data_IF_703977842576
#
_entry.id   IF_703977842576
#
_cell.length_a   1.000
_cell.length_b   1.000
_cell.length_c   1.000
_cell.angle_alpha   90.00
_cell.angle_beta   90.00
_cell.angle_gamma   90.00
#
_symmetry.space_group_name_H-M   'P 1'
#
loop_
_entity.id
_entity.type
_entity.pdbx_description
1 polymer ?
#
# COMPACT_ATOMS: atom_id res chain seq x y z
N UNK A 1 15.72 -13.92 -10.24
CA UNK A 1 15.66 -12.87 -10.31
C UNK A 1 16.21 -11.95 -8.64
N UNK A 2 16.63 -11.17 -8.56
CA UNK A 2 17.19 -10.22 -7.18
C UNK A 2 17.02 -8.83 -7.06
N UNK A 3 16.20 -8.54 -6.92
CA UNK A 3 15.48 -7.07 -6.84
C UNK A 3 15.57 -6.86 -5.13
N UNK A 4 16.11 -5.51 -4.84
CA UNK A 4 15.86 -5.02 -3.66
C UNK A 4 14.63 -4.14 -2.82
N UNK A 5 13.97 -3.79 -3.69
CA UNK A 5 12.91 -3.36 -3.45
C UNK A 5 11.72 -3.72 -4.35
N UNK A 6 10.68 -3.72 -3.83
CA UNK A 6 9.03 -4.03 -4.87
C UNK A 6 7.96 -2.56 -4.71
N UNK A 7 7.83 -2.13 -5.75
CA UNK A 7 6.82 -1.34 -5.46
C UNK A 7 5.50 -1.36 -5.93
N UNK A 8 4.20 -0.97 -5.54
CA UNK A 8 3.09 -1.98 -5.79
C UNK A 8 1.96 -0.38 -5.76
N UNK A 9 1.66 -0.66 -7.37
CA UNK A 9 0.89 0.28 -7.67
C UNK A 9 -0.50 0.34 -7.79
N UNK A 10 -1.25 1.31 -7.52
CA UNK A 10 -2.32 1.63 -8.18
C UNK A 10 -2.54 2.35 -9.36
N UNK A 11 -3.07 3.14 -9.40
CA UNK A 11 -3.94 3.85 -10.54
C UNK A 11 -2.44 5.15 -11.05
N UNK A 12 -2.14 5.12 -11.81
CA UNK A 12 -1.59 6.47 -11.99
C UNK A 12 0.19 6.81 -11.86
N UNK A 13 0.53 5.13 -11.36
CA UNK A 13 2.19 5.51 -11.25
C UNK A 13 2.35 3.96 -11.69
N UNK A 14 3.66 4.41 -12.49
CA UNK A 14 4.21 3.23 -13.16
C UNK A 14 5.75 3.46 -13.11
N UNK A 15 6.59 2.59 -13.01
CA UNK A 15 8.02 2.25 -13.76
C UNK A 15 8.56 2.46 -14.72
N UNK A 16 8.90 2.95 -15.75
CA UNK A 16 9.65 2.46 -16.45
C UNK A 16 10.69 1.23 -16.27
N UNK A 17 10.38 -0.03 -17.48
CA UNK A 17 11.41 -1.18 -17.35
C UNK A 17 11.27 -1.90 -18.45
N UNK A 18 11.93 -3.18 -18.28
CA UNK A 18 11.38 -4.32 -18.72
C UNK A 18 10.13 -5.15 -18.28
N UNK A 19 9.47 -5.66 -19.26
CA UNK A 19 8.50 -6.06 -18.76
C UNK A 19 8.97 -7.99 -18.50
N UNK A 20 8.35 -8.42 -17.67
CA UNK A 20 8.27 -9.72 -16.88
C UNK A 20 7.39 -10.53 -16.11
N UNK A 21 7.29 -11.40 -16.02
CA UNK A 21 6.56 -12.01 -15.36
C UNK A 21 6.89 -13.29 -14.18
N UNK A 22 6.49 -13.35 -12.63
CA UNK A 22 6.70 -13.99 -11.88
C UNK A 22 5.49 -14.89 -11.44
N UNK A 23 6.18 -16.41 -11.57
CA UNK A 23 4.89 -17.57 -11.08
C UNK A 23 4.66 -17.54 -9.65
N UNK A 24 4.05 -17.61 -9.14
CA UNK A 24 3.81 -17.80 -7.44
C UNK A 24 2.90 -18.94 -7.32
N UNK A 25 2.72 -19.27 -6.08
CA UNK A 25 1.76 -20.74 -5.80
C UNK A 25 -0.07 -20.10 -5.82
N UNK A 26 -0.03 -18.98 -5.92
CA UNK A 26 -1.30 -18.10 -6.16
C UNK A 26 -1.45 -17.73 -7.43
N UNK A 27 -0.79 -18.24 -8.51
CA UNK A 27 -0.64 -17.77 -9.78
C UNK A 27 0.13 -16.40 -10.31
N UNK A 28 0.21 -15.90 -11.95
CA UNK A 28 1.10 -15.47 -12.64
C UNK A 28 1.05 -13.89 -11.76
N UNK A 29 1.82 -13.09 -11.81
CA UNK A 29 1.88 -12.05 -12.01
C UNK A 29 2.78 -10.93 -12.58
N UNK A 30 2.70 -10.01 -13.58
CA UNK A 30 3.11 -9.23 -14.46
C UNK A 30 3.92 -8.41 -13.53
N UNK A 31 4.97 -8.35 -14.06
CA UNK A 31 6.13 -7.21 -13.44
C UNK A 31 6.93 -6.04 -14.36
N UNK A 32 7.20 -5.53 -13.95
CA UNK A 32 8.21 -4.12 -14.68
C UNK A 32 9.25 -4.05 -13.81
N UNK A 33 10.69 -4.94 -14.49
CA UNK A 33 11.69 -4.57 -14.13
C UNK A 33 12.11 -3.24 -14.49
N UNK A 34 12.85 -2.59 -13.44
CA UNK A 34 13.17 -1.24 -13.20
C UNK A 34 14.67 -0.88 -12.43
N UNK A 35 15.08 0.25 -12.52
CA UNK A 35 15.83 0.89 -11.33
C UNK A 35 15.94 2.09 -11.07
N UNK A 36 15.98 2.02 -9.41
CA UNK A 36 15.93 3.42 -8.76
C UNK A 36 17.10 3.99 -8.47
N UNK A 37 17.66 4.75 -9.18
CA UNK A 37 19.38 5.69 -8.58
C UNK A 37 20.45 4.21 -8.65
N UNK A 38 20.06 3.05 -9.50
CA UNK A 38 20.57 1.93 -9.57
C UNK A 38 20.30 0.78 -8.80
N UNK A 39 19.92 0.93 -7.28
CA UNK A 39 19.12 -0.32 -6.99
C UNK A 39 17.78 -0.88 -7.45
N UNK A 40 17.94 -2.24 -7.67
CA UNK A 40 17.33 -3.13 -8.72
C UNK A 40 15.49 -2.93 -8.02
N UNK A 41 14.93 -2.41 -8.87
CA UNK A 41 13.46 -2.68 -8.32
C UNK A 41 12.58 -3.19 -9.35
N UNK A 42 11.56 -4.03 -8.50
CA UNK A 42 10.16 -3.98 -9.30
C UNK A 42 8.54 -3.63 -8.86
N UNK A 43 8.13 -3.39 -10.00
CA UNK A 43 7.16 -2.44 -10.07
C UNK A 43 6.11 -3.28 -10.22
N UNK A 44 5.11 -3.54 -9.75
CA UNK A 44 4.09 -4.94 -9.43
C UNK A 44 2.64 -3.40 -9.84
N UNK A 45 1.69 -3.59 -10.87
CA UNK A 45 0.40 -3.34 -10.90
C UNK A 45 -0.76 -3.70 -10.00
N UNK A 46 -1.18 -3.46 -8.70
CA UNK A 46 -1.96 -4.11 -7.84
C UNK A 46 -3.26 -4.35 -8.67
N UNK A 47 -3.72 -3.89 -9.73
CA UNK A 47 -5.13 -4.02 -9.98
C UNK A 47 -5.06 -5.03 -11.77
N UNK A 48 -3.58 -4.80 -12.05
CA UNK A 48 -3.25 -5.46 -13.10
C UNK A 48 -3.45 -4.69 -14.64
N UNK A 49 -3.56 -5.39 -15.56
CA UNK A 49 -3.93 -4.45 -17.01
C UNK A 49 -5.77 -4.36 -17.13
N UNK A 50 -6.54 -4.93 -16.60
CA UNK A 50 -7.64 -4.91 -16.25
C UNK A 50 -8.06 -3.93 -15.45
N UNK A 51 -7.62 -3.57 -14.68
CA UNK A 51 -7.92 -2.90 -13.36
C UNK A 51 -8.82 -3.32 -12.40
N UNK A 52 -8.32 -4.77 -12.21
CA UNK A 52 -9.44 -5.29 -11.34
C UNK A 52 -9.67 -4.15 -10.41
N UNK A 53 -10.83 -4.74 -10.08
CA UNK A 53 -12.03 -4.28 -8.72
C UNK A 53 -11.06 -4.58 -7.03
N UNK A 54 -10.99 -4.10 -6.41
CA UNK A 54 -10.21 -4.51 -5.00
C UNK A 54 -10.42 -5.98 -4.33
N UNK A 55 -11.62 -5.96 -4.08
CA UNK A 55 -11.77 -7.51 -3.96
C UNK A 55 -11.59 -8.58 -4.41
N UNK A 56 -11.27 -8.28 -6.14
CA UNK A 56 -10.71 -9.29 -7.02
C UNK A 56 -9.03 -9.39 -6.76
N UNK A 57 -8.70 -8.57 -6.50
CA UNK A 57 -7.25 -8.29 -6.12
C UNK A 57 -6.88 -9.65 -6.11
N UNK A 58 -5.47 -10.63 -6.32
CA UNK A 58 -4.50 -11.57 -5.74
C UNK A 58 -3.56 -11.19 -4.96
N UNK A 59 -3.80 -10.74 -3.93
CA UNK A 59 -2.85 -9.79 -2.51
C UNK A 59 -2.03 -10.87 -2.54
N UNK A 60 -2.30 -12.18 -2.50
CA UNK A 60 -1.19 -13.51 -2.32
C UNK A 60 -0.15 -13.33 -3.31
N UNK A 61 -0.53 -13.63 -4.54
CA UNK A 61 -0.10 -13.64 -5.95
C UNK A 61 1.40 -12.27 -5.48
N UNK A 62 0.71 -11.58 -5.07
CA UNK A 62 1.40 -10.15 -5.31
C UNK A 62 2.70 -9.86 -4.44
N UNK A 63 1.79 -10.44 -3.63
CA UNK A 63 3.49 -10.37 -2.09
C UNK A 63 4.37 -11.72 -1.85
N UNK A 64 3.64 -12.82 -2.66
CA UNK A 64 4.43 -13.78 -2.99
C UNK A 64 5.83 -13.88 -4.47
N UNK A 65 4.78 -12.71 -5.10
CA UNK A 65 5.80 -12.67 -6.47
C UNK A 65 7.18 -11.13 -6.09
N UNK A 66 6.44 -10.15 -5.19
CA UNK A 66 7.39 -9.72 -4.30
C UNK A 66 8.77 -10.12 -3.08
N UNK A 67 8.32 -11.33 -2.69
CA UNK A 67 9.33 -12.17 -1.97
C UNK A 67 10.05 -12.83 -3.15
N UNK A 68 9.85 -13.55 -4.02
CA UNK A 68 10.21 -14.50 -4.79
C UNK A 68 11.30 -13.24 -5.93
N UNK A 69 10.71 -12.09 -5.97
CA UNK A 69 11.78 -11.63 -7.02
C UNK A 69 13.16 -11.35 -5.91
N UNK A 70 13.14 -11.56 -5.36
CA UNK A 70 14.38 -11.28 -4.40
C UNK A 70 14.41 -10.11 -3.04
N UNK A 71 12.96 -9.23 -3.35
CA UNK A 71 12.79 -7.58 -2.73
C UNK A 71 12.52 -8.42 -0.86
N UNK A 72 13.24 -7.28 -0.57
CA UNK A 72 13.14 -7.49 1.27
C UNK A 72 12.02 -6.20 2.01
N UNK A 73 11.80 -5.62 1.15
CA UNK A 73 11.07 -4.49 0.95
C UNK A 73 10.28 -3.77 0.11
N UNK A 74 8.91 -3.61 0.59
CA UNK A 74 7.93 -3.16 -0.40
C UNK A 74 7.22 -1.55 0.04
N UNK A 75 7.27 -0.55 -1.21
CA UNK A 75 6.51 0.40 -0.75
C UNK A 75 5.51 0.14 -1.65
N UNK A 76 3.98 0.23 -1.29
CA UNK A 76 2.99 0.48 -2.11
C UNK A 76 2.52 1.89 -2.03
N UNK A 77 1.43 1.97 -2.91
CA UNK A 77 0.67 3.35 -3.01
C UNK A 77 -0.74 3.37 -3.23
N UNK A 78 -1.63 3.94 -2.04
CA UNK A 78 -2.97 3.49 -2.22
C UNK A 78 -3.42 5.17 -2.65
N UNK A 79 -4.67 5.26 -3.12
CA UNK A 79 -5.36 6.33 -2.74
C UNK A 79 -6.42 6.12 -1.79
N UNK A 80 -6.96 7.50 -1.05
CA UNK A 80 -7.97 7.36 0.21
C UNK A 80 -8.54 8.39 -0.05
N UNK A 81 -10.00 7.80 1.30
CA UNK A 81 -10.45 9.18 1.45
C UNK A 81 -10.52 9.95 2.89
N UNK A 82 -10.30 11.50 3.37
CA UNK A 82 -10.27 11.18 4.48
C UNK A 82 -11.17 11.29 5.66
N UNK A 83 -11.48 10.68 7.08
CA UNK A 83 -12.39 10.98 7.76
C UNK A 83 -11.75 11.94 8.96
N UNK A 84 -10.92 12.20 9.33
CA UNK A 84 -9.42 13.19 9.99
C UNK A 84 -9.58 14.75 9.36
N UNK A 85 -10.21 14.86 8.51
CA UNK A 85 -10.04 15.98 7.74
C UNK A 85 -8.65 16.36 7.20
N UNK A 86 -7.48 15.49 6.69
CA UNK A 86 -6.29 15.93 6.05
C UNK A 86 -6.98 16.26 4.72
N UNK A 87 -5.83 17.43 4.72
CA UNK A 87 -6.28 18.42 2.53
C UNK A 87 -6.14 17.27 1.72
N UNK A 88 -6.81 17.17 0.89
CA UNK A 88 -6.93 16.38 -0.39
C UNK A 88 -5.52 17.20 -0.77
N UNK A 89 -4.77 15.86 -2.07
CA UNK A 89 -3.24 16.31 -2.13
C UNK A 89 -2.67 16.36 -1.27
N UNK A 90 -2.29 16.01 0.06
CA UNK A 90 -1.64 15.46 0.72
C UNK A 90 -1.20 14.18 1.32
N UNK A 91 0.31 13.75 1.85
CA UNK A 91 0.72 12.69 1.81
C UNK A 91 0.17 12.02 3.54
N UNK A 92 -0.46 10.59 3.35
CA UNK A 92 -0.79 10.46 4.94
C UNK A 92 -0.13 8.74 4.35
N UNK A 93 0.74 8.42 5.77
CA UNK A 93 1.56 7.20 6.06
C UNK A 93 1.20 6.37 7.12
N UNK A 94 0.14 5.78 7.19
CA UNK A 94 -0.41 4.39 7.91
C UNK A 94 0.66 4.42 9.22
N UNK A 95 0.10 4.05 9.96
CA UNK A 95 0.57 3.80 11.34
C UNK A 95 0.32 2.35 11.67
N UNK A 96 -1.32 2.05 11.35
CA UNK A 96 -1.86 1.09 11.83
C UNK A 96 -2.68 1.34 10.83
N UNK A 97 -3.86 0.13 11.09
CA UNK A 97 -5.09 -0.13 10.39
C UNK A 97 -6.26 -0.64 11.27
N UNK A 98 -7.91 -0.41 10.50
CA UNK A 98 -8.79 -1.15 11.16
C UNK A 98 -9.37 -1.80 9.65
N UNK A 99 -9.06 -3.05 9.59
CA UNK A 99 -10.62 -4.09 8.74
C UNK A 99 -11.82 -4.06 8.82
N UNK A 100 -12.69 -3.76 7.66
CA UNK A 100 -13.87 -4.16 7.60
C UNK A 100 -13.72 -4.76 5.60
N UNK A 101 -13.20 -6.19 5.49
CA UNK A 101 -13.17 -6.58 4.38
C UNK A 101 -13.90 -8.24 4.56
N UNK A 102 -14.37 -8.84 3.86
CA UNK A 102 -14.94 -9.83 3.86
C UNK A 102 -14.80 -11.06 3.02
N UNK A 103 -14.24 -10.84 1.41
CA UNK A 103 -14.59 -11.84 0.58
C UNK A 103 -12.88 -12.47 -0.05
N UNK A 104 -11.62 -11.70 0.68
CA UNK A 104 -10.91 -12.23 0.24
C UNK A 104 -9.63 -12.67 1.29
N UNK A 105 -8.75 -13.98 0.37
CA UNK A 105 -7.97 -14.89 1.34
C UNK A 105 -6.95 -14.06 1.89
N UNK A 106 -6.54 -13.74 3.51
CA UNK A 106 -5.75 -12.71 4.06
C UNK A 106 -4.53 -13.21 4.58
N UNK A 107 -4.27 -14.62 4.45
CA UNK A 107 -3.40 -15.29 5.16
C UNK A 107 -2.19 -15.97 3.91
N UNK A 108 -1.07 -16.96 4.09
CA UNK A 108 -0.90 -17.25 3.88
C UNK A 108 -0.76 -18.97 4.20
N UNK A 109 -1.64 -19.21 5.78
CA UNK A 109 -1.20 -20.04 6.37
C UNK A 109 -2.47 -20.58 6.86
N UNK A 110 -3.21 -21.52 5.69
CA UNK A 110 -4.20 -21.77 5.79
C UNK A 110 -4.26 -23.38 6.41
N UNK A 111 -3.47 -23.97 6.69
CA UNK A 111 -3.08 -25.30 7.52
C UNK A 111 -2.42 -25.44 8.44
N UNK A 112 -1.78 -24.04 9.10
CA UNK A 112 -0.96 -24.82 9.89
C UNK A 112 -1.34 -23.39 10.63
N UNK A 113 -1.21 -23.08 12.41
CA UNK A 113 -1.11 -22.19 13.14
C UNK A 113 0.21 -21.31 12.75
N UNK A 114 0.19 -20.44 12.68
CA UNK A 114 0.98 -19.34 12.41
C UNK A 114 0.30 -17.57 12.90
N UNK A 115 0.42 -17.31 14.05
CA UNK A 115 -0.09 -15.91 14.73
C UNK A 115 1.49 -14.60 14.58
N UNK A 116 1.63 -14.01 13.44
CA UNK A 116 2.42 -13.05 13.29
C UNK A 116 1.71 -11.68 14.09
N UNK A 117 2.56 -11.42 14.84
CA UNK A 117 2.25 -9.95 15.27
C UNK A 117 2.33 -8.56 14.43
N UNK A 118 0.93 -8.05 14.36
CA UNK A 118 0.71 -6.95 14.29
C UNK A 118 0.96 -5.42 14.99
N UNK A 119 1.57 -5.64 15.97
CA UNK A 119 1.58 -4.48 17.22
C UNK A 119 2.64 -3.21 16.48
N UNK A 120 3.18 -3.25 15.32
CA UNK A 120 3.55 -2.56 14.35
C UNK A 120 3.74 -2.87 12.90
N UNK A 121 2.59 -2.91 12.42
CA UNK A 121 2.37 -3.12 10.97
C UNK A 121 2.88 -2.97 10.00
N UNK A 122 3.48 -1.45 9.89
CA UNK A 122 4.19 -0.90 9.17
C UNK A 122 5.91 -0.91 9.14
N UNK A 123 6.83 -0.34 7.88
CA UNK A 123 7.85 -1.13 8.57
C UNK A 123 8.41 0.76 9.15
N UNK A 124 8.86 0.95 10.38
CA UNK A 124 9.25 2.03 10.69
C UNK A 124 10.40 3.02 10.01
N UNK A 125 11.31 2.13 9.54
CA UNK A 125 12.62 2.26 8.18
C UNK A 125 12.09 2.99 7.14
N UNK A 126 10.85 1.97 6.00
CA UNK A 126 10.83 3.00 5.32
C UNK A 126 9.82 4.42 5.24
N UNK A 127 8.75 3.67 6.61
CA UNK A 127 7.79 5.50 7.20
C UNK A 127 8.59 6.30 7.01
N UNK A 128 9.97 6.56 7.88
CA UNK A 128 11.01 7.74 8.15
C UNK A 128 11.31 7.67 6.62
N UNK A 129 12.19 7.10 5.76
CA UNK A 129 12.35 7.43 4.71
C UNK A 129 11.15 8.29 3.65
N UNK A 130 10.30 7.45 3.94
CA UNK A 130 9.25 8.45 2.63
C UNK A 130 8.52 9.82 3.43
N UNK A 131 8.26 9.95 4.71
CA UNK A 131 8.50 10.92 5.29
C UNK A 131 9.62 11.79 5.18
N UNK A 132 10.63 11.51 5.17
CA UNK A 132 11.76 12.29 4.66
C UNK A 132 11.87 13.02 3.23
N UNK A 133 11.58 11.89 2.38
CA UNK A 133 11.55 11.92 1.31
C UNK A 133 10.21 13.14 0.96
N UNK A 134 8.86 12.65 1.66
CA UNK A 134 8.21 14.06 1.07
C UNK A 134 8.30 15.44 2.05
N UNK A 135 8.91 15.74 3.03
CA UNK A 135 9.04 16.86 3.51
C UNK A 135 10.67 17.78 2.53
N UNK A 136 10.99 16.98 2.33
CA UNK A 136 11.78 17.38 0.98
C UNK A 136 11.73 17.97 -0.38
N UNK A 137 10.15 17.80 -0.32
CA UNK A 137 9.68 18.33 -1.36
C UNK A 137 8.01 18.94 -1.30
N UNK A 138 8.70 19.87 -0.31
CA UNK A 138 7.74 20.53 0.70
C UNK A 138 5.93 19.84 0.89
N UNK A 139 6.00 18.63 0.76
CA UNK A 139 4.52 18.13 1.03
C UNK A 139 4.66 17.52 2.37
N UNK A 140 3.26 18.19 2.89
CA UNK A 140 2.58 17.69 4.40
C UNK A 140 2.61 16.30 4.32
N UNK A 141 3.14 16.03 5.38
CA UNK A 141 2.81 14.29 5.86
C UNK A 141 1.99 14.25 7.09
N UNK A 142 0.79 13.38 7.12
CA UNK A 142 0.02 13.00 8.14
C UNK A 142 0.30 11.42 8.41
N UNK A 143 0.05 11.70 9.72
CA UNK A 143 0.25 9.80 10.06
C UNK A 143 -0.92 9.28 10.66
N UNK A 144 -1.79 8.24 11.15
CA UNK A 144 -2.72 7.88 11.43
C UNK A 144 -3.18 6.20 11.14
N UNK A 145 -4.36 5.80 11.55
CA UNK A 145 -4.96 4.94 11.41
C UNK A 145 -5.85 4.97 10.18
N UNK A 146 -5.11 3.51 8.86
CA UNK A 146 -6.00 3.22 8.24
C UNK A 146 -7.25 1.97 7.91
N UNK A 147 -8.52 2.69 7.67
CA UNK A 147 -9.32 2.31 7.60
C UNK A 147 -9.86 1.50 6.14
N UNK A 148 -9.80 -0.37 6.06
CA UNK A 148 -9.87 -0.72 5.27
C UNK A 148 -11.26 -1.35 4.77
N UNK A 149 -12.22 -0.22 3.39
CA UNK A 149 -13.53 -1.04 3.19
C UNK A 149 -13.22 -2.05 2.13
N UNK A 150 -14.06 -2.83 2.10
CA UNK A 150 -14.47 -4.28 0.85
C UNK A 150 -14.29 -3.17 -0.56
N UNK A 151 -15.03 -2.42 -0.98
CA UNK A 151 -15.31 -1.92 -2.56
C UNK A 151 -16.64 -3.05 -3.09
N UNK A 152 -16.66 -2.62 -3.88
CA UNK A 152 -16.13 -1.72 -5.22
C UNK A 152 -16.52 -0.67 -4.90
N UNK A 153 -18.22 -0.20 -4.91
CA UNK A 153 -18.88 0.48 -4.14
C UNK A 153 -18.06 1.48 -3.32
N UNK A 154 -18.07 2.71 -3.36
CA UNK A 154 -17.61 3.38 -2.43
C UNK A 154 -18.64 3.28 -0.94
N UNK A 155 -18.02 3.81 0.01
CA UNK A 155 -19.20 4.02 1.48
C UNK A 155 -20.27 4.40 1.42
N UNK A 156 -21.47 4.34 2.34
CA UNK A 156 -22.29 5.35 2.46
C UNK A 156 -22.21 6.26 3.42
N UNK A 157 -22.82 7.53 3.43
CA UNK A 157 -21.79 8.14 4.34
C UNK A 157 -22.38 7.81 6.11
N UNK A 158 -23.56 6.64 5.90
CA UNK A 158 -24.02 5.94 7.54
C UNK A 158 -22.47 5.23 8.02
N UNK A 159 -22.26 4.37 6.90
CA UNK A 159 -20.61 3.79 7.30
C UNK A 159 -19.36 4.66 7.15
N UNK A 160 -19.20 5.73 6.59
CA UNK A 160 -18.01 6.79 7.03
C UNK A 160 -18.22 7.42 8.40
N UNK A 161 -19.56 7.60 8.84
CA UNK A 161 -19.60 8.05 10.46
C UNK A 161 -19.23 6.96 11.44
N UNK A 162 -19.95 5.54 11.23
CA UNK A 162 -19.32 4.51 11.80
C UNK A 162 -17.74 3.93 12.11
N UNK A 163 -17.21 4.37 10.44
CA UNK A 163 -15.61 4.48 10.49
C UNK A 163 -14.93 5.25 11.50
N UNK A 164 -15.39 6.28 11.07
CA UNK A 164 -14.58 7.89 11.51
C UNK A 164 -14.21 7.64 12.97
N UNK A 165 -14.50 7.04 13.98
CA UNK A 165 -13.99 6.47 15.22
C UNK A 165 -12.98 5.83 15.36
N UNK A 166 -12.88 5.05 14.63
CA UNK A 166 -11.98 4.22 14.14
C UNK A 166 -10.71 4.28 13.38
N UNK A 167 -10.42 5.20 12.69
CA UNK A 167 -9.37 6.09 11.94
C UNK A 167 -9.06 7.19 11.20
N UNK A 168 -8.48 7.47 10.77
CA UNK A 168 -8.64 8.42 9.94
C UNK A 168 -8.49 8.77 8.43
N UNK A 169 -8.19 7.76 7.84
CA UNK A 169 -8.64 7.56 6.42
C UNK A 169 -9.06 6.16 5.87
N UNK A 170 -9.98 6.54 4.66
CA UNK A 170 -10.37 5.01 4.15
C UNK A 170 -10.15 4.48 3.06
N UNK A 171 -9.72 4.00 2.70
CA UNK A 171 -9.24 3.01 1.57
C UNK A 171 -9.88 1.52 1.25
N UNK A 172 -9.14 0.86 -0.07
CA UNK A 172 -9.86 -0.08 -0.15
C UNK A 172 -8.43 -1.58 -0.56
N UNK A 173 -7.24 -0.89 0.20
CA UNK A 173 -6.33 -2.21 -0.76
C UNK A 173 -5.30 -2.18 0.16
N UNK A 174 -5.04 -1.57 1.05
CA UNK A 174 -4.41 -1.55 2.38
C UNK A 174 -4.27 -2.88 3.15
N UNK A 175 -5.14 -3.01 3.26
CA UNK A 175 -5.35 -4.98 3.81
C UNK A 175 -5.75 -6.04 2.40
N UNK A 176 -5.45 -6.48 2.38
CA UNK A 176 -4.41 -7.88 3.21
C UNK A 176 -3.22 -7.66 3.29
N UNK A 177 -2.99 -6.58 2.16
CA UNK A 177 -1.37 -6.11 1.62
C UNK A 177 0.05 -5.97 3.08
N UNK A 178 -0.57 -5.56 3.73
CA UNK A 178 0.17 -5.05 5.14
C UNK A 178 0.27 -6.11 5.51
N UNK A 179 -0.86 -7.22 5.80
CA UNK A 179 -0.73 -8.60 6.96
C UNK A 179 0.32 -9.61 6.27
N UNK A 180 0.02 -9.33 4.62
CA UNK A 180 0.40 -10.90 3.91
C UNK A 180 2.26 -10.45 3.34
N UNK A 181 2.42 -9.25 3.59
CA UNK A 181 3.85 -8.69 3.70
C UNK A 181 4.37 -8.97 5.24
N UNK A 182 4.22 -8.75 6.25
CA UNK A 182 4.60 -9.58 7.23
C UNK A 182 4.58 -10.53 7.42
N UNK A 183 3.76 -11.57 6.96
CA UNK A 183 3.69 -13.44 7.02
C UNK A 183 4.75 -13.54 5.89
N UNK A 184 5.31 -12.77 5.08
CA UNK A 184 6.47 -12.74 4.60
C UNK A 184 7.73 -12.10 4.65
N UNK A 185 7.87 -11.86 5.78
CA UNK A 185 8.80 -11.32 6.22
C UNK A 185 9.39 -10.16 5.90
N UNK A 186 8.77 -9.24 5.12
CA UNK A 186 8.83 -8.72 3.92
C UNK A 186 8.73 -6.80 4.88
N UNK A 187 9.79 -6.08 4.66
CA UNK A 187 9.53 -4.52 5.41
C UNK A 187 7.94 -3.34 4.18
N UNK A 188 7.38 -3.65 5.09
CA UNK A 188 5.82 -2.84 4.15
C UNK A 188 5.72 -1.76 4.77
N UNK A 189 5.71 -0.14 3.69
CA UNK A 189 4.67 0.95 4.07
C UNK A 189 3.69 1.22 2.92
N UNK A 190 2.98 2.00 3.75
CA UNK A 190 1.68 2.73 2.19
C UNK A 190 2.07 4.00 2.65
N UNK A 191 2.59 4.56 1.24
CA UNK A 191 2.16 5.75 0.66
C UNK A 191 1.17 6.06 0.05
N UNK A 192 -0.16 6.57 0.86
CA UNK A 192 -1.41 7.37 0.93
C UNK A 192 -1.36 8.66 0.27
N UNK A 193 -2.40 8.82 -0.40
CA UNK A 193 -2.47 10.29 -1.36
C UNK A 193 -3.81 10.50 -0.43
N UNK A 194 -4.49 11.34 0.00
CA UNK A 194 -5.35 11.99 0.08
C UNK A 194 -6.39 12.75 -0.82
N UNK A 195 -7.01 11.53 -1.59
CA UNK A 195 -7.88 12.37 -3.31
C UNK A 195 -9.02 13.01 -2.84
N UNK A 196 -9.93 12.75 -1.65
CA UNK A 196 -11.13 13.07 -1.48
C UNK A 196 -11.21 12.59 0.14
N UNK A 197 -13.02 13.50 0.63
CA UNK A 197 -13.19 14.36 1.92
C UNK A 197 -13.63 12.73 2.46
N UNK A 198 -13.47 11.74 1.52
CA UNK A 198 -14.82 10.71 2.00
C UNK A 198 -16.26 10.79 2.20
N UNK A 199 -17.16 10.10 1.54
CA UNK A 199 -18.50 10.32 0.84
C UNK A 199 -19.32 10.76 2.20
N UNK A 200 -19.92 12.13 1.97
CA UNK A 200 -20.71 12.78 2.79
C UNK A 200 -20.27 13.43 4.21
N UNK A 201 -19.16 13.82 3.98
CA UNK A 201 -18.52 14.76 5.30
C UNK A 201 -18.07 16.09 4.94
N UNK A 202 -18.07 16.12 3.12
CA UNK A 202 -18.74 17.71 3.10
C UNK A 202 -19.61 17.85 2.68
N UNK A 203 -20.19 19.26 2.69
CA UNK A 203 -21.49 19.50 1.76
C UNK A 203 -21.93 19.47 0.39
N UNK A 204 -20.75 19.57 -0.18
CA UNK A 204 -20.66 20.31 -1.76
C UNK A 204 -20.13 18.41 -2.45
N UNK A 205 -19.72 17.23 -1.54
CA UNK A 205 -19.18 16.74 -2.25
C UNK A 205 -20.61 15.34 -2.47
N UNK A 206 -21.18 15.93 -3.32
CA UNK A 206 -22.54 14.49 -3.67
C UNK A 206 -21.63 13.85 -4.27
N UNK A 207 -20.81 13.84 -5.56
CA UNK A 207 -20.96 13.75 -6.89
C UNK A 207 -19.41 12.86 -6.58
N UNK A 208 -18.57 12.39 -5.61
CA UNK A 208 -17.85 11.92 -5.70
C UNK A 208 -17.58 10.48 -6.61
N UNK A 209 -16.48 10.46 -7.26
CA UNK A 209 -16.57 9.39 -9.00
C UNK A 209 -15.48 8.61 -8.79
N UNK A 210 -15.69 7.79 -9.35
CA UNK A 210 -13.75 6.89 -9.56
C UNK A 210 -13.13 7.95 -10.72
N UNK A 211 -13.58 8.69 -11.80
CA UNK A 211 -12.82 9.32 -12.58
C UNK A 211 -12.44 10.25 -11.92
N UNK A 212 -12.70 11.32 -11.29
CA UNK A 212 -12.47 12.26 -9.92
C UNK A 212 -11.19 11.89 -9.58
N UNK A 213 -11.45 11.02 -8.74
CA UNK A 213 -10.12 9.96 -8.20
C UNK A 213 -9.30 9.99 -8.50
N UNK A 214 -9.51 9.55 -10.01
CA UNK A 214 -8.23 8.67 -10.95
C UNK A 214 -7.64 10.16 -11.73
N UNK A 215 -8.25 11.29 -11.58
CA UNK A 215 -7.44 12.43 -12.35
C UNK A 215 -7.11 13.22 -11.24
N UNK A 216 -7.48 12.93 -10.03
CA UNK A 216 -6.73 13.78 -9.18
C UNK A 216 -5.60 12.74 -8.40
N UNK A 217 -5.37 11.00 -8.86
CA UNK A 217 -3.94 10.89 -8.84
C UNK A 217 -3.04 11.37 -9.85
N UNK A 218 -3.31 11.43 -11.02
CA UNK A 218 -2.26 11.58 -12.30
C UNK A 218 -1.58 12.87 -11.95
N UNK A 219 -2.51 13.91 -11.41
CA UNK A 219 -2.35 15.52 -10.76
C UNK A 219 -0.70 14.77 -9.97
N UNK A 220 -1.03 13.80 -9.12
CA UNK A 220 0.19 13.70 -7.87
C UNK A 220 1.01 12.79 -8.21
N UNK A 221 1.28 12.07 -9.80
CA UNK A 221 1.72 11.00 -10.05
C UNK A 221 3.11 11.29 -9.89
N UNK A 222 3.84 12.28 -9.95
CA UNK A 222 4.79 12.65 -10.29
C UNK A 222 5.67 13.09 -9.03
N UNK A 223 4.72 13.70 -8.26
CA UNK A 223 5.24 14.07 -7.09
C UNK A 223 5.77 12.50 -6.24
N UNK A 224 4.18 11.62 -6.36
CA UNK A 224 4.33 10.57 -5.47
C UNK A 224 6.02 9.79 -5.72
N UNK A 225 5.74 9.73 -7.23
CA UNK A 225 7.24 9.22 -7.91
C UNK A 225 8.57 9.63 -7.39
N UNK A 226 8.76 10.68 -7.30
CA UNK A 226 9.70 11.53 -6.93
C UNK A 226 9.69 10.96 -5.21
N UNK A 227 8.68 10.92 -4.54
CA UNK A 227 8.74 10.52 -3.13
C UNK A 227 8.97 9.22 -3.08
N UNK A 228 8.78 8.17 -3.79
CA UNK A 228 9.14 7.03 -3.67
C UNK A 228 10.64 6.67 -4.22
N UNK A 229 11.23 7.47 -5.09
CA UNK A 229 12.57 7.49 -5.40
C UNK A 229 13.07 7.84 -4.64
N UNK A 230 13.39 9.16 -3.92
CA UNK A 230 14.08 9.65 -2.76
C UNK A 230 14.10 8.88 -1.40
N UNK A 231 12.89 8.24 -1.44
CA UNK A 231 12.71 7.23 -0.18
C UNK A 231 13.67 5.85 -0.05
N UNK A 232 13.45 5.52 -1.63
CA UNK A 232 14.16 4.26 -1.71
C UNK A 232 15.97 4.28 -1.72
N UNK A 233 16.25 5.83 -2.11
CA UNK A 233 17.46 5.65 -1.52
C UNK A 233 17.95 6.11 0.08
N UNK A 234 17.13 6.83 0.78
CA UNK A 234 17.45 6.68 2.38
C UNK A 234 17.06 6.03 2.80
N UNK A 235 16.13 4.85 2.35
CA UNK A 235 16.55 3.03 3.29
C UNK A 235 17.49 2.78 3.93
N UNK A 236 17.97 2.55 5.09
CA UNK A 236 19.28 1.84 5.36
C UNK A 236 18.97 0.62 4.62
N UNK A 237 20.39 -0.08 3.77
CA UNK A 237 20.47 -1.04 3.52
C UNK A 237 20.74 -2.55 4.49
N UNK A 238 20.81 -2.27 5.84
CA UNK A 238 20.34 -3.40 6.60
C UNK A 238 19.07 -3.27 7.60
N UNK A 239 18.77 -3.99 7.39
CA UNK A 239 17.24 -4.08 8.31
C UNK A 239 17.71 -4.17 9.24
N UNK A 240 17.25 -3.19 10.42
CA UNK A 240 17.18 -2.93 11.34
C UNK A 240 15.96 -3.29 12.60
N UNK A 241 14.88 -2.99 11.41
CA UNK A 241 13.65 -3.20 12.05
C UNK A 241 13.27 -4.93 12.25
N UNK A 242 12.20 -5.05 13.57
CA UNK A 242 11.74 -6.57 13.49
C UNK A 242 11.33 -7.25 12.15
N UNK A 243 11.09 -6.72 10.90
CA UNK A 243 9.90 -7.32 10.03
C UNK A 243 10.43 -8.60 9.37
N UNK A 244 11.81 -8.37 9.36
CA UNK A 244 12.40 -9.65 9.11
C UNK A 244 12.66 -11.02 9.90
N UNK A 245 12.31 -10.32 11.20
CA UNK A 245 11.98 -11.75 12.04
C UNK A 245 10.38 -11.85 12.50
N UNK A 246 9.51 -11.33 11.31
CA UNK A 246 8.20 -11.49 11.96
C UNK A 246 7.40 -12.93 12.29
N UNK A 247 8.52 -13.57 11.77
CA UNK A 247 8.14 -15.41 12.09
C UNK A 247 8.38 -16.45 12.55
N UNK A 248 9.77 -15.44 12.94
CA UNK A 248 10.56 -16.00 15.09
C UNK A 248 9.23 -16.40 15.91
N UNK A 249 9.07 -17.44 16.48
CA UNK A 249 8.24 -17.88 17.45
C UNK A 249 6.64 -17.87 17.19
N UNK A 250 6.08 -17.40 15.97
CA UNK A 250 4.82 -17.33 15.46
C UNK A 250 3.98 -18.85 15.11
N UNK A 251 4.97 -19.90 14.63
CA UNK A 251 4.14 -21.35 14.57
C UNK A 251 3.95 -22.15 15.77
N UNK A 252 3.29 -22.21 15.87
CA UNK A 252 2.71 -23.24 17.04
C UNK A 252 2.98 -24.89 16.57
#
# INVERSE_FOLDING_TARGET
MNADLAVIGGIGFALEGMADEIETPYGHVSVIRSRLKGQKAIFISRHGDGHLPPHRVNYRAIISAAKRSGAERIISTNTVGTMAGHAPGSIFLPNDYVEFTKSRPNTFFEEKAVHVGMSEPYCPEIRAALTEAAHSLSQDVSEGIYVCAEGPHLESPAQIRMMRPFGDVVGMTGYPEVVLAKEAALCYASLCIVTNPACGTAKQCTDLNASEIKDFMLKCSETVGEIIYRAAQSIPEKRSCRCKDALSEAAI
#
